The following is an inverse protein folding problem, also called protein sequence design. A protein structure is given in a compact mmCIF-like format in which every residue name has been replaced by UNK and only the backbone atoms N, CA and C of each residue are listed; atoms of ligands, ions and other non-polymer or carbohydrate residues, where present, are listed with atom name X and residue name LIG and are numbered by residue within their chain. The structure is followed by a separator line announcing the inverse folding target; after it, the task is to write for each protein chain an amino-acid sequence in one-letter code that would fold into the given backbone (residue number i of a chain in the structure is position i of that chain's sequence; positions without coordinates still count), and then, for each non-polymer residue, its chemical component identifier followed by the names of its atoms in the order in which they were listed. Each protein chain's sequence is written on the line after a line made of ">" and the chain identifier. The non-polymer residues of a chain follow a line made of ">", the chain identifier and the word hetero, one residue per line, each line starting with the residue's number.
data_IF_588099500399
#
_entry.id   IF_588099500399
#
_cell.length_a   1.000
_cell.length_b   1.000
_cell.length_c   1.000
_cell.angle_alpha   90.00
_cell.angle_beta   90.00
_cell.angle_gamma   90.00
#
_symmetry.space_group_name_H-M   'P 1'
#
loop_
_entity.id
_entity.type
_entity.pdbx_description
1 polymer ?
#
# COMPACT_ATOMS: atom_id res chain seq x y z
N UNK A 1 -2.67 1.07 -8.65
CA UNK A 1 -3.67 1.54 -9.19
C UNK A 1 -3.73 3.17 -8.86
N UNK A 2 -4.67 3.69 -9.79
CA UNK A 2 -5.22 5.01 -9.83
C UNK A 2 -5.71 5.53 -8.93
N UNK A 3 -5.51 6.78 -8.18
CA UNK A 3 -6.42 7.03 -6.90
C UNK A 3 -8.09 6.91 -7.29
N UNK A 4 -8.45 7.57 -8.49
CA UNK A 4 -9.88 7.27 -9.00
C UNK A 4 -10.37 5.98 -8.54
N UNK A 5 -9.80 4.62 -8.80
CA UNK A 5 -9.78 3.54 -8.77
C UNK A 5 -9.71 2.76 -7.42
N UNK A 6 -9.49 3.56 -6.46
CA UNK A 6 -9.11 3.09 -5.06
C UNK A 6 -10.14 4.13 -4.51
N UNK A 7 -11.13 5.13 -4.95
CA UNK A 7 -11.87 6.15 -4.52
C UNK A 7 -13.13 4.91 -4.36
N UNK A 8 -13.10 3.88 -5.61
CA UNK A 8 -14.58 3.29 -5.48
C UNK A 8 -14.57 1.82 -5.01
N UNK A 9 -13.30 1.30 -4.53
CA UNK A 9 -13.15 0.83 -2.97
C UNK A 9 -13.92 1.52 -1.82
N UNK A 10 -14.73 -0.05 -1.36
CA UNK A 10 -15.00 -0.13 -0.11
C UNK A 10 -13.78 0.09 1.29
N UNK A 11 -14.07 0.41 2.27
CA UNK A 11 -13.63 0.44 3.45
C UNK A 11 -12.85 -0.60 3.57
N UNK A 12 -13.30 -1.70 3.72
CA UNK A 12 -12.70 -2.74 3.81
C UNK A 12 -11.94 -3.34 2.88
N UNK A 13 -12.52 -2.91 1.86
CA UNK A 13 -11.01 -3.00 0.58
C UNK A 13 -10.08 -2.59 0.72
N UNK A 14 -9.90 -1.35 0.70
CA UNK A 14 -8.86 -0.55 0.77
C UNK A 14 -8.00 -0.75 2.30
N UNK A 15 -8.45 -1.50 3.33
CA UNK A 15 -7.79 -2.11 4.34
C UNK A 15 -7.08 -3.60 3.72
N UNK A 16 -7.48 -4.17 2.91
CA UNK A 16 -7.04 -5.04 2.83
C UNK A 16 -6.24 -5.04 1.74
N UNK A 17 -6.17 -4.12 0.77
CA UNK A 17 -5.17 -3.74 0.18
C UNK A 17 -3.87 -2.87 0.50
N UNK A 18 -4.17 -2.39 1.56
CA UNK A 18 -3.55 -2.00 2.12
C UNK A 18 -2.42 -2.64 3.23
N UNK A 19 -2.77 -3.98 3.46
CA UNK A 19 -2.09 -5.16 4.41
C UNK A 19 -1.20 -5.37 3.21
N UNK A 20 -1.94 -6.22 2.19
CA UNK A 20 -0.79 -6.73 0.97
C UNK A 20 -0.17 -6.02 0.52
N UNK A 21 -0.20 -4.54 0.60
CA UNK A 21 0.86 -3.96 -0.15
C UNK A 21 1.96 -3.49 1.04
N UNK A 22 1.87 -3.66 2.24
CA UNK A 22 2.62 -3.78 3.25
C UNK A 22 3.16 -5.25 3.30
N UNK A 23 2.83 -6.26 2.92
CA UNK A 23 3.15 -7.15 3.48
C UNK A 23 4.40 -7.46 2.00
N UNK A 24 4.09 -7.18 0.84
CA UNK A 24 5.36 -6.80 -0.69
C UNK A 24 6.03 -6.30 -0.46
N UNK A 25 5.49 -5.00 0.72
CA UNK A 25 7.21 -4.46 0.76
C UNK A 25 8.03 -5.28 1.79
N UNK A 26 7.20 -5.68 2.62
CA UNK A 26 8.24 -6.83 3.69
C UNK A 26 9.23 -7.85 2.93
N UNK A 27 8.38 -8.47 2.14
CA UNK A 27 9.16 -9.29 1.42
C UNK A 27 10.01 -8.93 0.32
N UNK A 28 9.46 -7.82 -0.45
CA UNK A 28 11.09 -7.06 -0.73
C UNK A 28 12.00 -6.74 -0.43
N UNK A 29 11.74 -6.35 1.06
CA UNK A 29 13.08 -5.84 1.81
C UNK A 29 13.70 -6.99 2.39
N UNK A 30 12.86 -8.20 2.79
CA UNK A 30 13.93 -9.19 2.65
C UNK A 30 14.76 -9.65 1.44
N UNK A 31 13.96 -9.87 0.26
CA UNK A 31 14.68 -10.00 -1.05
C UNK A 31 16.26 -9.58 -0.94
N UNK A 32 16.34 -8.00 -0.32
CA UNK A 32 17.11 -7.39 -0.93
C UNK A 32 18.23 -7.47 -0.05
N UNK A 33 18.27 -7.90 1.10
CA UNK A 33 19.09 -8.59 2.38
C UNK A 33 19.52 -9.40 1.73
N UNK A 34 19.01 -10.80 1.08
CA UNK A 34 19.43 -11.86 0.61
C UNK A 34 20.51 -11.58 -0.65
N UNK A 35 20.74 -10.39 -1.12
CA UNK A 35 21.02 -9.74 -2.68
C UNK A 35 20.36 -9.99 -3.34
N UNK A 36 18.78 -10.25 -3.54
CA UNK A 36 18.02 -10.37 -4.66
C UNK A 36 18.19 -8.88 -5.10
N UNK A 37 17.84 -8.53 -6.46
CA UNK A 37 17.63 -7.05 -6.83
C UNK A 37 16.21 -6.65 -7.57
N UNK A 38 15.45 -6.61 -6.60
CA UNK A 38 14.36 -6.08 -6.90
C UNK A 38 14.33 -4.09 -7.24
N UNK A 39 13.41 -4.20 -8.36
CA UNK A 39 13.57 -2.89 -8.39
C UNK A 39 13.19 -1.57 -7.87
N UNK A 40 13.84 -0.26 -7.26
CA UNK A 40 13.26 0.84 -6.23
C UNK A 40 12.22 1.04 -6.99
N UNK A 41 11.90 0.90 -7.87
CA UNK A 41 10.17 1.88 -8.80
C UNK A 41 9.33 0.77 -7.94
N UNK A 42 9.51 -0.60 -7.92
CA UNK A 42 8.66 -1.42 -7.44
C UNK A 42 8.00 -0.80 -5.62
N UNK A 43 8.74 -0.94 -5.09
CA UNK A 43 8.96 -0.46 -3.44
C UNK A 43 8.54 0.99 -3.62
N UNK A 44 8.88 1.76 -4.36
CA UNK A 44 8.29 4.00 -4.14
C UNK A 44 6.43 3.40 -4.41
N UNK A 45 5.95 2.85 -5.92
CA UNK A 45 5.20 2.63 -6.06
C UNK A 45 4.09 2.09 -5.11
N UNK A 46 4.29 1.15 -4.79
CA UNK A 46 3.70 0.20 -3.09
C UNK A 46 3.43 1.72 -2.02
N UNK A 47 4.92 2.45 -2.05
CA UNK A 47 4.42 3.15 -0.82
C UNK A 47 3.44 4.36 -1.24
N UNK A 48 3.58 4.26 -2.16
CA UNK A 48 2.64 5.65 -3.00
C UNK A 48 1.18 5.44 -2.93
N UNK A 49 1.46 3.98 -3.25
CA UNK A 49 -0.17 3.41 -3.35
C UNK A 49 -0.99 2.84 -1.74
N UNK A 50 0.07 2.97 -1.10
CA UNK A 50 -0.06 2.45 0.84
C UNK A 50 -0.64 4.22 1.53
N UNK A 51 -0.27 4.85 0.83
CA UNK A 51 -0.26 6.56 1.09
C UNK A 51 -1.53 7.00 0.82
N UNK A 52 -2.17 6.66 -0.08
CA UNK A 52 -2.81 6.77 -1.45
C UNK A 52 -4.37 6.70 -0.79
N UNK A 53 -3.83 5.24 -0.03
CA UNK A 53 -4.69 4.67 0.70
C UNK A 53 -5.14 4.83 1.88
N UNK A 54 -3.92 5.32 2.82
CA UNK A 54 -4.57 6.34 3.94
C UNK A 54 -5.20 7.17 3.84
N UNK A 55 -5.05 8.01 2.94
CA UNK A 55 -5.54 9.53 2.77
C UNK A 55 -6.76 9.15 2.58
N UNK A 56 -7.48 8.36 1.84
CA UNK A 56 -8.70 7.88 1.42
C UNK A 56 -9.43 7.83 2.63
N UNK A 57 -8.51 6.62 3.53
CA UNK A 57 -9.22 6.27 4.74
C UNK A 57 -9.54 7.18 5.97
N UNK A 58 -8.42 8.08 5.88
CA UNK A 58 -8.45 9.70 6.57
C UNK A 58 -9.96 10.61 6.50
N UNK A 59 -9.91 10.46 5.13
CA UNK A 59 -10.79 11.40 4.18
C UNK A 59 -12.32 10.85 4.90
N UNK A 60 -12.53 9.87 4.98
CA UNK A 60 -13.92 8.70 4.82
C UNK A 60 -14.27 8.96 6.55
N UNK A 61 -12.72 9.26 7.44
CA UNK A 61 -13.17 8.68 9.27
C UNK A 61 -12.66 7.45 9.48
N UNK A 62 -12.25 7.01 8.32
CA UNK A 62 -12.39 5.31 8.84
C UNK A 62 -10.88 4.92 9.00
N UNK A 63 -9.88 5.98 9.85
CA UNK A 63 -8.89 5.79 9.91
C UNK A 63 -8.36 4.68 11.33
N UNK A 64 -8.77 3.46 11.24
CA UNK A 64 -8.95 2.87 12.40
C UNK A 64 -7.39 2.13 13.11
N UNK A 65 -6.41 2.85 12.10
CA UNK A 65 -5.22 2.53 12.95
C UNK A 65 -4.60 3.43 13.00
N UNK A 66 -5.14 4.66 13.91
CA UNK A 66 -4.63 5.83 13.97
C UNK A 66 -4.52 5.52 15.58
#
# INVERSE_FOLDING_TARGET
>A
MKIKELRELSNEELIARRRELRKDAFNLRLHQQTGALEKPSVIRLNRREVARIETILTQRGENAES
#
